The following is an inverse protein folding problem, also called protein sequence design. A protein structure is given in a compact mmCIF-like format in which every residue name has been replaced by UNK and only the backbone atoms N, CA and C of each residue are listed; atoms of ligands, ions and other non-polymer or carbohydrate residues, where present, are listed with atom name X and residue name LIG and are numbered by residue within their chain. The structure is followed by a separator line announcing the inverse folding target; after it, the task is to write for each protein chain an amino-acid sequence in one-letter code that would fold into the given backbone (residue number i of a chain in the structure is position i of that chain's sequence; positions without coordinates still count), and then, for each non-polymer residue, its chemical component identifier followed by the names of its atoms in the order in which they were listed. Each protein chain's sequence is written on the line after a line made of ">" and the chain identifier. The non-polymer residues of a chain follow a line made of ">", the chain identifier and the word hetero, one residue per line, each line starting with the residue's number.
data_IF_107673343704
#
_entry.id   IF_107673343704
#
_cell.length_a   1.000
_cell.length_b   1.000
_cell.length_c   1.000
_cell.angle_alpha   90.00
_cell.angle_beta   90.00
_cell.angle_gamma   90.00
#
_symmetry.space_group_name_H-M   'P 1'
#
loop_
_entity.id
_entity.type
_entity.pdbx_description
1 polymer ?
#
# COMPACT_ATOMS: atom_id res chain seq x y z
N UNK A 1 9.58 -31.43 -9.98
CA UNK A 1 9.11 -30.28 -9.74
C UNK A 1 8.26 -30.44 -8.39
N UNK A 2 7.65 -31.58 -8.50
CA UNK A 2 6.78 -32.23 -6.61
C UNK A 2 7.73 -31.96 -5.46
N UNK A 3 9.18 -32.17 -5.89
CA UNK A 3 9.95 -32.07 -4.60
C UNK A 3 10.19 -30.70 -3.87
N UNK A 4 10.51 -29.66 -4.67
CA UNK A 4 10.42 -28.38 -4.64
C UNK A 4 8.98 -27.52 -3.74
N UNK A 5 7.74 -28.06 -4.45
CA UNK A 5 6.76 -27.71 -3.35
C UNK A 5 6.29 -28.10 -2.30
N UNK A 6 7.04 -29.55 -2.15
CA UNK A 6 6.52 -29.78 -0.53
C UNK A 6 7.68 -29.20 0.10
N UNK A 7 9.20 -29.40 -0.21
CA UNK A 7 9.90 -28.52 0.54
C UNK A 7 9.68 -27.11 1.00
N UNK A 8 8.82 -26.43 0.35
CA UNK A 8 8.28 -25.08 0.42
C UNK A 8 7.33 -25.15 1.40
N UNK A 9 6.62 -25.93 1.70
CA UNK A 9 5.13 -26.51 2.33
C UNK A 9 5.84 -26.43 3.98
N UNK A 10 6.54 -27.48 3.88
CA UNK A 10 7.40 -28.09 5.31
C UNK A 10 8.30 -27.07 6.21
N UNK A 11 8.97 -26.10 5.02
CA UNK A 11 9.81 -24.99 5.46
C UNK A 11 9.28 -23.96 6.27
N UNK A 12 8.57 -23.44 5.78
CA UNK A 12 7.70 -22.48 5.92
C UNK A 12 7.18 -22.35 7.71
N UNK A 13 7.07 -23.29 8.39
CA UNK A 13 6.78 -23.79 9.90
C UNK A 13 8.03 -23.03 10.85
N UNK A 14 9.23 -23.86 10.17
CA UNK A 14 10.05 -23.94 10.71
C UNK A 14 10.87 -22.90 10.91
N UNK A 15 10.99 -22.38 9.47
CA UNK A 15 11.49 -20.93 9.68
C UNK A 15 11.09 -19.80 10.48
N UNK A 16 9.60 -19.79 10.43
CA UNK A 16 8.90 -19.14 11.46
C UNK A 16 8.66 -19.48 12.99
N UNK A 17 9.46 -20.38 13.35
CA UNK A 17 10.11 -20.91 14.48
C UNK A 17 11.19 -20.56 14.83
N UNK A 18 12.17 -20.92 13.83
CA UNK A 18 13.47 -20.63 14.53
C UNK A 18 13.80 -19.36 13.96
N UNK A 19 13.40 -18.52 12.48
CA UNK A 19 14.13 -17.17 12.30
C UNK A 19 13.72 -15.72 13.22
N UNK A 20 12.58 -16.26 14.08
CA UNK A 20 13.13 -15.19 15.51
C UNK A 20 14.33 -15.09 16.00
N UNK A 21 14.35 -16.46 16.34
CA UNK A 21 15.68 -16.60 17.24
C UNK A 21 17.22 -16.85 16.61
N UNK A 22 17.33 -16.91 15.05
CA UNK A 22 18.60 -17.14 14.76
C UNK A 22 18.63 -16.07 13.94
N UNK A 23 17.78 -14.83 13.62
CA UNK A 23 18.09 -13.90 12.80
C UNK A 23 17.65 -12.61 14.02
N UNK A 24 18.94 -12.54 14.54
CA UNK A 24 19.45 -11.26 15.39
C UNK A 24 18.58 -10.01 14.58
N UNK A 25 18.11 -9.37 15.52
CA UNK A 25 17.47 -7.85 15.10
C UNK A 25 18.60 -6.62 14.45
N UNK A 26 19.67 -7.53 14.34
CA UNK A 26 21.17 -6.53 14.04
C UNK A 26 21.01 -6.28 12.23
N UNK A 27 20.22 -6.73 11.47
CA UNK A 27 19.99 -6.84 10.10
C UNK A 27 19.25 -4.90 9.90
N UNK A 28 18.06 -5.56 10.83
CA UNK A 28 17.11 -4.52 11.05
C UNK A 28 17.81 -3.08 11.31
N UNK A 29 18.48 -3.37 12.22
CA UNK A 29 19.74 -1.69 12.68
C UNK A 29 20.40 -1.42 11.42
N UNK A 30 20.41 -1.68 10.17
CA UNK A 30 21.85 -1.31 9.25
C UNK A 30 20.79 -0.72 8.22
N UNK A 31 19.21 -0.44 8.13
CA UNK A 31 18.18 -0.08 7.07
C UNK A 31 17.22 0.41 7.48
N UNK A 32 16.45 0.94 6.32
CA UNK A 32 14.94 1.12 6.36
C UNK A 32 13.81 0.28 6.41
N UNK A 33 12.91 -0.56 7.08
CA UNK A 33 12.24 -0.40 7.07
C UNK A 33 10.91 0.22 6.64
N UNK A 34 10.11 -0.55 5.36
CA UNK A 34 9.15 0.27 5.32
C UNK A 34 7.59 -0.81 5.06
N UNK A 35 6.95 -0.46 6.12
CA UNK A 35 5.37 -1.15 6.42
C UNK A 35 4.29 -0.22 5.41
N UNK A 36 3.76 -1.32 4.81
CA UNK A 36 2.56 -0.95 4.21
C UNK A 36 1.24 -2.17 4.94
N UNK A 37 0.01 -0.72 5.28
CA UNK A 37 -1.21 -1.33 5.74
C UNK A 37 -2.11 -0.77 4.61
N UNK A 38 -3.34 -1.06 5.11
CA UNK A 38 -4.66 -0.23 3.99
C UNK A 38 -6.02 -0.10 4.48
N UNK A 39 -6.92 -1.38 4.95
CA UNK A 39 -7.76 -0.87 5.47
C UNK A 39 -7.75 -1.65 7.41
N UNK A 40 -7.91 -1.14 8.02
CA UNK A 40 -8.08 -1.16 9.32
C UNK A 40 -9.35 -1.05 9.84
N UNK A 41 -9.77 -1.93 9.85
CA UNK A 41 -11.47 -2.22 10.38
C UNK A 41 -12.06 -3.61 11.12
N UNK A 42 -12.66 -3.43 12.18
CA UNK A 42 -13.66 -4.86 12.08
C UNK A 42 -14.61 -5.11 11.09
N UNK A 43 -15.08 -4.60 10.29
CA UNK A 43 -15.89 -4.53 8.76
C UNK A 43 -15.07 -4.67 7.92
N UNK A 44 -14.53 -5.30 7.37
CA UNK A 44 -14.00 -5.17 5.72
C UNK A 44 -15.03 -4.96 4.81
N UNK A 45 -14.50 -4.11 3.98
CA UNK A 45 -15.44 -4.33 2.92
C UNK A 45 -15.50 -5.82 2.18
N UNK A 46 -16.61 -6.25 1.32
CA UNK A 46 -16.35 -7.58 0.25
C UNK A 46 -15.15 -7.23 -0.39
N UNK A 47 -14.44 -6.09 -1.16
CA UNK A 47 -13.47 -6.16 -2.04
C UNK A 47 -11.96 -5.95 -1.45
N UNK A 48 -11.78 -5.21 -0.25
CA UNK A 48 -10.80 -5.57 0.60
C UNK A 48 -10.35 -7.06 0.92
N UNK A 49 -11.73 -7.55 1.75
CA UNK A 49 -12.10 -8.94 1.89
C UNK A 49 -11.38 -10.05 0.88
N UNK A 50 -11.81 -9.70 -0.26
CA UNK A 50 -11.78 -10.47 -1.63
C UNK A 50 -9.72 -10.21 -1.51
N UNK A 51 -9.44 -9.17 -1.43
CA UNK A 51 -7.92 -8.88 -1.63
C UNK A 51 -7.06 -8.89 -0.74
N UNK A 52 -7.52 -9.44 0.73
CA UNK A 52 -6.95 -9.54 1.55
C UNK A 52 -6.29 -8.69 2.29
N UNK A 53 -6.49 -7.48 1.74
CA UNK A 53 -5.77 -5.82 1.84
C UNK A 53 -6.40 -4.97 3.49
N UNK A 54 -6.93 -6.04 4.74
CA UNK A 54 -7.59 -5.26 5.93
C UNK A 54 -7.06 -6.21 7.34
N UNK A 55 -6.91 -5.65 8.25
CA UNK A 55 -6.64 -5.95 8.76
C UNK A 55 -7.50 -5.19 10.27
N UNK A 56 -7.62 -6.41 11.70
CA UNK A 56 -8.88 -5.54 12.49
C UNK A 56 -8.15 -4.46 13.64
N UNK A 57 -8.45 -3.88 14.44
CA UNK A 57 -7.70 -2.97 14.91
C UNK A 57 -6.64 -3.45 16.02
N UNK A 58 -7.25 -4.49 17.10
CA UNK A 58 -6.20 -5.40 17.47
C UNK A 58 -5.10 -5.86 17.18
N UNK A 59 -5.26 -6.51 15.72
CA UNK A 59 -4.37 -6.39 14.98
C UNK A 59 -3.18 -5.49 14.84
N UNK A 60 -3.71 -4.52 14.20
CA UNK A 60 -3.48 -3.51 13.96
C UNK A 60 -1.91 -3.19 15.02
N UNK A 61 -2.78 -2.81 16.37
CA UNK A 61 -2.48 -2.46 17.43
C UNK A 61 -0.90 -3.51 17.81
N UNK A 62 -1.24 -4.28 17.71
CA UNK A 62 0.04 -5.30 18.12
C UNK A 62 1.07 -5.41 17.06
N UNK A 63 0.94 -5.14 15.70
CA UNK A 63 2.00 -4.76 14.62
C UNK A 63 2.72 -3.43 14.99
N UNK A 64 1.90 -2.67 15.22
CA UNK A 64 2.37 -1.30 15.77
C UNK A 64 3.53 -1.61 16.64
N UNK A 65 3.10 -2.04 18.12
CA UNK A 65 3.53 -2.35 19.07
C UNK A 65 4.63 -2.99 19.13
N UNK A 66 4.88 -4.09 18.17
CA UNK A 66 5.35 -4.88 17.81
C UNK A 66 7.23 -3.94 16.56
N UNK A 67 6.90 -3.29 15.57
CA UNK A 67 7.26 -2.19 15.09
C UNK A 67 7.94 -1.64 16.18
N UNK A 68 7.67 -0.06 16.97
CA UNK A 68 7.87 0.69 17.85
C UNK A 68 8.96 0.09 18.77
N UNK A 69 8.89 -1.73 19.39
CA UNK A 69 9.94 -2.14 20.02
C UNK A 69 11.03 -2.33 19.93
N UNK A 70 11.14 -2.69 17.99
CA UNK A 70 12.30 -2.89 17.47
C UNK A 70 12.84 -1.52 16.53
N UNK A 71 11.97 -0.69 15.80
CA UNK A 71 12.22 0.40 15.13
C UNK A 71 12.27 1.93 15.86
N UNK A 72 13.09 2.79 15.07
CA UNK A 72 12.59 3.88 15.01
C UNK A 72 11.76 4.53 14.40
N UNK A 73 10.22 4.51 14.33
CA UNK A 73 9.45 5.27 13.36
C UNK A 73 9.78 6.22 13.43
N UNK A 74 9.97 6.64 12.02
CA UNK A 74 10.41 8.40 11.38
C UNK A 74 9.31 8.75 10.77
N UNK A 75 9.04 9.94 10.80
CA UNK A 75 8.40 10.88 10.15
C UNK A 75 8.74 10.73 8.70
N UNK A 76 7.62 11.16 8.01
CA UNK A 76 8.37 10.95 5.92
C UNK A 76 8.98 11.97 5.75
N UNK A 77 9.45 13.11 6.16
CA UNK A 77 10.18 14.08 6.21
C UNK A 77 11.45 13.74 6.52
N UNK A 78 11.68 13.30 7.71
CA UNK A 78 13.24 12.67 7.95
C UNK A 78 13.97 12.03 6.50
N UNK A 79 12.60 11.33 6.07
CA UNK A 79 13.11 10.37 4.90
C UNK A 79 13.97 11.12 3.59
N UNK A 80 12.65 12.17 3.39
CA UNK A 80 12.94 13.16 2.37
C UNK A 80 13.67 13.92 2.79
N UNK A 81 14.42 13.84 3.80
CA UNK A 81 15.70 15.36 4.23
C UNK A 81 16.72 14.19 4.06
N UNK A 82 17.07 12.68 3.97
CA UNK A 82 18.11 12.36 4.06
C UNK A 82 18.38 11.88 5.14
N UNK A 83 17.86 12.53 6.45
CA UNK A 83 18.19 12.07 7.53
C UNK A 83 17.77 11.03 8.95
N UNK A 84 18.15 9.69 8.27
CA UNK A 84 17.44 8.49 8.79
C UNK A 84 18.43 7.93 9.39
N UNK A 85 18.27 7.74 10.79
CA UNK A 85 19.20 6.78 11.82
C UNK A 85 19.04 5.40 11.50
N UNK A 86 19.88 4.58 11.97
CA UNK A 86 20.02 3.20 11.32
C UNK A 86 18.58 2.77 12.53
N UNK A 87 18.08 1.16 11.86
CA UNK A 87 17.15 0.99 12.05
C UNK A 87 15.66 1.54 12.28
N UNK A 88 15.82 2.22 11.41
CA UNK A 88 14.21 3.56 11.31
C UNK A 88 12.96 2.51 10.19
N UNK A 89 11.78 2.68 10.73
CA UNK A 89 10.90 2.23 10.17
C UNK A 89 9.89 3.51 9.90
N UNK A 90 9.00 2.86 8.69
CA UNK A 90 7.95 3.88 8.03
C UNK A 90 7.03 3.38 7.41
N UNK A 91 5.93 3.89 8.41
CA UNK A 91 4.56 3.42 8.20
C UNK A 91 3.68 3.90 7.04
N UNK A 92 3.28 3.14 6.07
CA UNK A 92 2.42 3.76 4.80
C UNK A 92 1.18 2.80 5.15
N UNK A 93 0.15 3.50 4.25
CA UNK A 93 -1.29 3.21 4.25
C UNK A 93 -1.40 3.50 2.43
N UNK A 94 -1.94 2.27 1.81
CA UNK A 94 -2.45 2.50 0.46
C UNK A 94 -3.91 2.97 0.30
N UNK A 95 -4.22 3.04 -0.45
CA UNK A 95 -5.82 3.39 -1.35
C UNK A 95 -6.39 4.11 -0.35
N UNK A 96 -6.36 5.12 0.59
CA UNK A 96 -6.89 5.74 1.31
C UNK A 96 -8.31 5.50 1.74
N UNK A 97 -8.55 4.28 2.35
CA UNK A 97 -9.39 3.68 2.91
C UNK A 97 -10.09 5.08 4.05
N UNK A 98 -11.21 5.38 4.38
CA UNK A 98 -12.10 5.66 5.33
C UNK A 98 -11.79 5.36 6.88
N UNK A 99 -11.31 4.43 7.07
CA UNK A 99 -10.85 3.59 8.48
C UNK A 99 -9.30 4.36 8.68
N UNK A 100 -8.40 4.30 7.48
CA UNK A 100 -7.28 5.36 8.27
C UNK A 100 -7.98 6.69 9.46
N UNK A 101 -8.68 7.47 8.36
CA UNK A 101 -8.89 8.59 10.07
C UNK A 101 -9.47 7.94 10.98
N UNK A 102 -10.89 6.78 10.44
CA UNK A 102 -12.15 6.67 11.96
C UNK A 102 -10.93 5.50 12.77
N UNK A 103 -9.67 4.92 12.42
CA UNK A 103 -9.73 3.98 13.21
C UNK A 103 -8.28 3.60 13.23
N UNK A 104 -7.27 4.18 12.38
CA UNK A 104 -6.00 4.00 12.19
C UNK A 104 -5.39 4.94 12.79
N UNK A 105 -5.52 6.26 12.34
CA UNK A 105 -5.33 7.96 12.93
C UNK A 105 -5.16 7.59 14.44
N UNK A 106 -6.24 7.23 15.18
CA UNK A 106 -6.47 7.61 16.78
C UNK A 106 -5.40 6.54 17.21
N UNK A 107 -5.71 5.32 16.75
CA UNK A 107 -4.34 4.46 16.98
C UNK A 107 -2.55 5.08 16.88
N UNK A 108 -2.59 5.82 15.67
CA UNK A 108 -1.30 6.46 15.66
C UNK A 108 -1.00 7.29 16.60
N UNK A 109 -2.60 8.13 17.10
CA UNK A 109 -1.98 9.65 18.05
C UNK A 109 -1.58 9.00 19.11
N UNK A 110 -2.30 7.91 19.71
CA UNK A 110 -2.19 7.25 21.10
C UNK A 110 -1.02 6.93 21.61
N UNK A 111 0.15 6.42 20.06
CA UNK A 111 1.27 5.91 19.98
C UNK A 111 2.42 6.93 19.54
N UNK A 112 1.77 8.10 18.95
CA UNK A 112 2.77 9.22 18.55
C UNK A 112 3.71 8.55 17.70
N UNK A 113 2.87 8.01 16.40
CA UNK A 113 3.37 7.51 15.40
C UNK A 113 3.19 7.75 14.18
N UNK A 114 4.12 8.23 12.88
CA UNK A 114 4.01 9.44 12.26
C UNK A 114 3.65 8.14 10.92
N UNK A 115 3.11 8.86 9.85
CA UNK A 115 2.50 7.98 8.77
C UNK A 115 2.55 8.83 7.53
N UNK A 116 2.61 8.09 5.98
CA UNK A 116 1.97 8.66 4.75
C UNK A 116 0.92 7.85 4.55
N UNK A 117 0.29 8.26 3.69
CA UNK A 117 -1.08 7.72 2.88
C UNK A 117 -1.06 8.37 1.69
N UNK A 118 -0.75 7.15 0.85
CA UNK A 118 -0.45 7.11 -0.28
C UNK A 118 -2.41 6.60 -1.06
N UNK A 119 -2.45 7.83 -1.78
CA UNK A 119 -4.15 8.57 -2.08
C UNK A 119 -4.24 8.47 -3.62
N UNK A 120 -5.37 7.81 -4.17
CA UNK A 120 -6.14 7.83 -5.83
C UNK A 120 -6.95 9.03 -5.55
N UNK A 121 -6.44 9.92 -6.07
CA UNK A 121 -7.35 11.54 -5.80
C UNK A 121 -8.58 11.54 -6.97
N UNK A 122 -8.69 10.44 -8.00
CA UNK A 122 -10.00 10.42 -8.26
C UNK A 122 -11.05 9.79 -7.44
N UNK A 123 -10.13 8.60 -6.63
CA UNK A 123 -11.36 7.61 -5.53
C UNK A 123 -12.05 9.03 -4.29
N UNK A 124 -10.78 9.70 -4.22
CA UNK A 124 -11.27 10.74 -3.07
C UNK A 124 -12.15 11.69 -3.91
N UNK A 125 -12.14 11.97 -4.52
CA UNK A 125 -13.13 13.08 -5.79
C UNK A 125 -14.64 12.30 -5.75
N UNK A 126 -14.72 10.70 -5.58
CA UNK A 126 -16.22 10.34 -5.53
C UNK A 126 -16.06 9.21 -6.65
N UNK A 127 -15.21 9.13 -7.42
CA UNK A 127 -15.41 8.14 -8.76
C UNK A 127 -14.80 6.70 -8.04
N UNK A 128 -15.85 5.45 -8.77
CA UNK A 128 -15.34 4.13 -8.41
C UNK A 128 -13.55 3.94 -8.31
N UNK A 129 -13.51 2.92 -7.22
CA UNK A 129 -12.26 2.58 -7.99
C UNK A 129 -11.81 1.37 -8.43
N UNK A 130 -10.57 1.98 -10.05
CA UNK A 130 -11.14 0.99 -10.80
C UNK A 130 -10.48 -0.39 -11.01
N UNK A 131 -10.41 -0.76 -9.80
CA UNK A 131 -10.24 -2.68 -9.78
C UNK A 131 -11.38 -3.03 -8.87
N UNK A 132 -11.78 -2.57 -8.02
CA UNK A 132 -12.95 -2.69 -7.70
C UNK A 132 -14.10 -2.97 -8.31
N UNK A 133 -14.42 -1.49 -9.40
CA UNK A 133 -15.28 -1.90 -10.44
C UNK A 133 -14.81 -3.02 -11.52
N UNK A 134 -14.09 -3.13 -11.79
CA UNK A 134 -13.82 -4.39 -12.62
C UNK A 134 -14.12 -5.71 -12.12
N UNK A 135 -13.73 -5.77 -11.00
CA UNK A 135 -13.94 -7.05 -10.13
C UNK A 135 -15.36 -7.06 -9.68
N UNK A 136 -16.31 -6.08 -9.09
CA UNK A 136 -17.78 -5.73 -9.35
C UNK A 136 -18.69 -6.33 -10.26
N UNK A 137 -18.04 -5.70 -11.93
CA UNK A 137 -18.56 -6.57 -13.03
C UNK A 137 -18.44 -7.89 -13.46
N UNK A 138 -16.86 -8.52 -13.18
CA UNK A 138 -17.17 -9.63 -12.87
C UNK A 138 -17.95 -10.88 -12.38
N UNK A 139 -18.40 -10.00 -11.19
CA UNK A 139 -19.17 -11.00 -10.32
C UNK A 139 -20.73 -11.51 -11.11
N UNK A 140 -21.25 -10.33 -11.37
CA UNK A 140 -22.34 -10.39 -11.69
C UNK A 140 -22.45 -10.95 -13.79
N UNK A 141 -21.26 -11.23 -14.12
CA UNK A 141 -21.48 -11.01 -15.61
C UNK A 141 -20.04 -12.57 -15.94
N UNK A 142 -20.04 -13.64 -16.70
CA UNK A 142 -19.59 -14.51 -17.42
C UNK A 142 -18.63 -13.92 -18.63
N UNK A 143 -19.31 -12.97 -18.87
CA UNK A 143 -18.40 -11.98 -20.52
C UNK A 143 -17.39 -11.16 -19.84
N UNK A 144 -16.91 -11.61 -21.20
CA UNK A 144 -15.12 -10.60 -21.08
C UNK A 144 -15.91 -9.20 -21.14
N UNK A 145 -14.69 -8.50 -20.02
CA UNK A 145 -15.38 -7.17 -20.29
C UNK A 145 -14.38 -6.55 -20.96
N UNK A 146 -14.55 -6.19 -22.29
CA UNK A 146 -14.07 -5.47 -23.53
C UNK A 146 -13.01 -6.48 -24.20
N UNK A 147 -11.99 -6.15 -25.28
CA UNK A 147 -11.70 -6.49 -25.99
C UNK A 147 -10.05 -6.75 -25.33
N UNK A 148 -9.31 -7.77 -25.75
CA UNK A 148 -8.10 -8.45 -25.00
C UNK A 148 -6.59 -7.03 -25.61
N UNK A 149 -7.20 -6.24 -26.50
CA UNK A 149 -6.35 -5.12 -26.80
C UNK A 149 -6.90 -3.91 -26.28
N UNK A 150 -7.71 -3.67 -25.53
CA UNK A 150 -8.59 -2.47 -24.85
C UNK A 150 -6.93 -2.39 -23.73
N UNK A 151 -6.71 -1.19 -23.56
CA UNK A 151 -5.99 -0.61 -22.31
C UNK A 151 -7.13 -0.39 -21.07
N UNK A 152 -6.49 -0.78 -19.81
CA UNK A 152 -7.05 -0.87 -18.32
C UNK A 152 -7.76 0.60 -18.55
N UNK A 153 -7.70 1.85 -18.98
CA UNK A 153 -9.06 3.00 -18.84
C UNK A 153 -10.24 2.94 -19.43
N UNK A 154 -9.83 2.28 -20.70
CA UNK A 154 -11.05 1.67 -21.70
C UNK A 154 -11.75 0.45 -20.77
N UNK A 155 -10.86 -0.25 -20.27
CA UNK A 155 -11.83 -1.55 -20.18
C UNK A 155 -12.86 -1.03 -18.08
N UNK A 156 -11.85 0.07 -17.43
CA UNK A 156 -12.69 0.71 -16.73
C UNK A 156 -14.28 1.23 -16.73
N UNK A 157 -14.08 2.38 -18.22
CA UNK A 157 -15.25 2.97 -18.33
C UNK A 157 -16.45 1.78 -19.09
N UNK A 158 -16.14 0.73 -19.34
CA UNK A 158 -17.19 -0.56 -19.57
C UNK A 158 -17.59 -0.36 -18.15
N UNK A 159 -16.76 -1.21 -16.72
CA UNK A 159 -17.21 -1.48 -15.75
C UNK A 159 -17.53 -0.88 -15.07
N UNK A 160 -17.96 1.01 -15.38
CA UNK A 160 -18.29 1.62 -14.52
C UNK A 160 -20.13 2.16 -15.44
N UNK A 161 -19.98 1.95 -16.47
CA UNK A 161 -20.98 2.79 -17.09
C UNK A 161 -22.25 1.58 -16.68
N UNK A 162 -22.61 0.77 -16.31
CA UNK A 162 -23.81 -0.13 -15.57
C UNK A 162 -24.51 0.85 -14.26
N UNK A 163 -23.11 1.32 -13.58
CA UNK A 163 -22.66 2.17 -11.95
C UNK A 163 -23.53 3.69 -12.07
N UNK A 164 -24.25 3.90 -13.63
CA UNK A 164 -24.60 5.71 -13.97
C UNK A 164 -26.33 5.05 -12.98
N UNK A 165 -27.11 4.16 -12.30
CA UNK A 165 -28.20 3.53 -12.26
C UNK A 165 -27.46 3.65 -10.87
N UNK A 166 -29.18 4.46 -9.46
CA UNK A 166 -28.44 4.74 -8.33
C UNK A 166 -28.43 3.75 -7.27
N UNK A 167 -29.35 2.62 -7.33
CA UNK A 167 -29.24 1.55 -6.95
C UNK A 167 -28.15 0.61 -7.17
N UNK A 168 -27.07 0.70 -8.22
CA UNK A 168 -26.14 -0.14 -8.59
C UNK A 168 -25.05 0.85 -8.15
N UNK A 169 -25.18 1.81 -7.87
CA UNK A 169 -23.97 2.57 -7.43
C UNK A 169 -23.86 2.30 -6.23
N UNK A 170 -25.38 2.58 -5.23
CA UNK A 170 -25.43 2.10 -4.03
C UNK A 170 -24.45 0.86 -3.68
N UNK A 171 -24.74 -0.11 -4.19
CA UNK A 171 -24.64 -1.69 -3.96
C UNK A 171 -23.04 -1.65 -4.16
N UNK A 172 -22.79 -0.81 -5.41
CA UNK A 172 -21.01 -0.53 -5.57
C UNK A 172 -20.64 -0.16 -4.62
N UNK A 173 -20.73 0.89 -4.29
CA UNK A 173 -20.60 1.59 -2.47
C UNK A 173 -19.97 0.74 -1.72
N UNK A 174 -21.11 -0.37 -1.29
CA UNK A 174 -21.13 -1.08 -0.26
C UNK A 174 -20.05 -2.26 -0.99
N UNK A 175 -20.47 -2.76 -1.59
CA UNK A 175 -18.98 -3.66 -1.86
C UNK A 175 -17.38 -2.84 -2.45
N UNK A 176 -17.23 -1.57 -2.55
CA UNK A 176 -15.39 -1.49 -2.68
C UNK A 176 -15.25 -0.49 -1.39
N UNK A 177 -16.18 -0.23 -0.20
CA UNK A 177 -16.11 0.21 1.07
C UNK A 177 -15.87 1.80 0.87
N UNK A 178 -15.63 2.25 2.07
CA UNK A 178 -15.72 3.63 1.80
C UNK A 178 -14.35 4.17 2.05
N UNK A 179 -14.11 5.28 1.48
CA UNK A 179 -12.34 5.84 1.17
C UNK A 179 -12.88 6.78 1.94
N UNK A 180 -11.32 7.85 2.11
CA UNK A 180 -11.16 9.28 2.26
C UNK A 180 -12.08 10.32 1.16
N UNK A 181 -12.71 11.25 1.89
CA UNK A 181 -13.32 12.66 0.85
C UNK A 181 -12.30 13.12 0.92
N UNK A 182 -12.67 14.50 -0.02
CA UNK A 182 -11.57 16.17 0.37
C UNK A 182 -11.82 16.59 1.50
N UNK A 183 -13.33 16.71 2.18
CA UNK A 183 -13.23 17.19 3.51
C UNK A 183 -12.58 16.30 5.17
N UNK A 184 -12.47 15.10 4.67
CA UNK A 184 -11.37 14.27 5.20
C UNK A 184 -9.59 14.51 5.23
N UNK A 185 -9.37 14.89 3.98
CA UNK A 185 -8.09 15.45 3.89
C UNK A 185 -7.64 17.16 3.93
N UNK A 186 -8.76 17.84 3.87
CA UNK A 186 -8.62 19.14 4.75
C UNK A 186 -8.45 19.08 6.02
N UNK A 187 -9.47 18.11 6.90
CA UNK A 187 -9.27 17.96 8.37
C UNK A 187 -8.01 17.60 8.64
N UNK A 188 -7.04 16.47 8.26
CA UNK A 188 -6.09 16.27 7.88
C UNK A 188 -4.37 16.97 7.22
N UNK A 189 -5.30 18.04 6.94
CA UNK A 189 -4.05 19.01 6.01
C UNK A 189 -2.79 19.91 6.91
N UNK A 190 -2.20 19.52 7.22
CA UNK A 190 -0.62 19.89 7.61
C UNK A 190 -0.84 19.05 9.25
N UNK A 191 -1.86 18.06 9.35
CA UNK A 191 -1.60 17.24 10.25
C UNK A 191 0.00 17.14 10.84
N UNK A 192 0.31 16.75 12.12
CA UNK A 192 1.69 16.68 12.41
C UNK A 192 2.17 14.97 12.34
N UNK A 193 1.42 14.11 12.56
CA UNK A 193 1.77 13.01 12.13
C UNK A 193 1.38 12.16 10.72
N UNK A 194 0.77 12.87 10.37
CA UNK A 194 0.10 12.76 8.55
C UNK A 194 0.64 13.11 7.21
N UNK A 195 1.40 12.22 6.16
CA UNK A 195 1.83 13.06 5.01
C UNK A 195 0.60 12.48 3.86
N UNK A 196 0.76 13.09 2.78
CA UNK A 196 0.08 12.66 1.66
C UNK A 196 0.84 12.01 0.67
N UNK A 197 0.86 10.93 -0.57
CA UNK A 197 1.58 10.50 -1.32
C UNK A 197 0.52 9.86 -2.38
N UNK A 198 1.25 9.82 -3.58
CA UNK A 198 0.63 9.46 -4.88
C UNK A 198 0.93 8.39 -4.76
N UNK A 199 -1.05 7.39 -4.86
CA UNK A 199 -0.79 5.63 -5.41
C UNK A 199 -1.50 6.15 -6.64
N UNK A 200 -1.31 7.07 -7.92
CA UNK A 200 -2.20 7.29 -9.00
C UNK A 200 -3.47 7.91 -8.83
N UNK A 201 -3.61 7.93 -9.65
CA UNK A 201 -5.28 8.77 -10.12
C UNK A 201 -6.64 7.84 -9.62
N UNK A 202 -6.00 6.70 -10.12
CA UNK A 202 -7.49 5.78 -9.83
C UNK A 202 -7.02 4.36 -9.45
N UNK A 203 -5.98 3.73 -8.72
CA UNK A 203 -5.33 2.50 -8.43
C UNK A 203 -5.08 1.99 -9.74
N UNK A 204 -4.28 2.58 -11.04
CA UNK A 204 -4.00 2.15 -11.94
C UNK A 204 -2.68 0.95 -11.99
N UNK A 205 -2.62 0.15 -12.59
CA UNK A 205 -1.63 -1.21 -12.53
C UNK A 205 -1.01 -0.34 -13.72
N UNK A 206 0.25 0.48 -13.00
CA UNK A 206 0.98 0.85 -14.13
C UNK A 206 1.71 0.17 -15.15
N UNK A 207 2.52 -0.92 -15.36
CA UNK A 207 2.58 -1.73 -16.29
C UNK A 207 1.65 -2.01 -17.39
N UNK A 208 0.40 -1.65 -16.98
CA UNK A 208 -0.79 -2.35 -18.13
C UNK A 208 -1.43 -0.80 -18.76
N UNK A 209 -0.92 0.32 -18.06
CA UNK A 209 -0.73 1.51 -19.05
C UNK A 209 -0.06 1.87 -19.99
N UNK A 210 -0.13 2.52 -20.84
CA UNK A 210 0.08 3.17 -22.17
C UNK A 210 0.98 4.39 -21.29
N UNK A 211 2.58 4.78 -21.46
CA UNK A 211 3.18 5.97 -21.90
C UNK A 211 2.61 7.21 -21.05
N UNK A 212 1.67 7.07 -22.03
CA UNK A 212 0.44 8.70 -21.83
C UNK A 212 -0.19 8.66 -20.83
N UNK A 213 -0.98 7.48 -20.74
CA UNK A 213 -1.97 7.21 -19.67
C UNK A 213 -1.17 7.30 -18.24
N UNK A 214 0.23 6.68 -18.02
CA UNK A 214 0.86 6.54 -17.11
C UNK A 214 0.97 7.94 -16.85
N UNK A 215 1.85 8.70 -17.46
CA UNK A 215 1.75 10.30 -17.04
C UNK A 215 0.69 10.88 -16.78
N UNK A 216 -0.20 10.82 -17.52
CA UNK A 216 -1.87 11.48 -16.99
C UNK A 216 -2.44 11.54 -15.25
N UNK A 217 -1.68 9.78 -15.49
CA UNK A 217 -2.30 9.56 -13.80
C UNK A 217 -1.33 10.09 -12.60
N UNK A 218 -0.05 10.21 -12.84
CA UNK A 218 1.01 10.62 -12.41
C UNK A 218 0.57 12.41 -12.07
N UNK A 219 0.49 13.21 -13.30
CA UNK A 219 0.20 14.26 -13.38
C UNK A 219 -0.72 14.86 -12.58
N UNK A 220 -1.89 14.23 -12.95
CA UNK A 220 -3.39 14.46 -12.48
C UNK A 220 -3.45 14.20 -11.08
N UNK A 221 -2.70 13.68 -10.18
CA UNK A 221 -2.91 12.79 -9.00
C UNK A 221 -1.72 13.75 -8.23
N UNK A 222 -0.90 14.25 -8.81
CA UNK A 222 0.29 15.13 -8.09
C UNK A 222 -0.10 16.21 -7.85
N UNK A 223 -0.74 17.32 -9.18
CA UNK A 223 -1.78 18.68 -9.07
C UNK A 223 -2.91 18.23 -8.23
N UNK A 224 -3.63 17.21 -7.64
CA UNK A 224 -4.53 17.58 -6.60
C UNK A 224 -4.05 17.74 -5.02
N UNK A 225 -2.77 16.51 -5.32
CA UNK A 225 -1.90 16.82 -3.74
C UNK A 225 -1.25 17.85 -3.26
N UNK A 226 -0.62 18.17 -4.70
CA UNK A 226 0.32 19.79 -4.24
C UNK A 226 -0.83 20.70 -3.47
N UNK A 227 -2.02 20.59 -3.68
CA UNK A 227 -2.93 21.84 -2.80
C UNK A 227 -2.79 21.38 -0.99
N UNK A 228 -2.40 20.18 -0.31
CA UNK A 228 -2.39 20.41 0.70
C UNK A 228 -0.78 20.24 1.42
N UNK A 229 -0.67 20.64 2.37
CA UNK A 229 0.69 21.15 3.49
C UNK A 229 1.29 20.04 3.40
N UNK A 230 0.64 18.74 3.80
CA UNK A 230 1.61 17.93 4.34
C UNK A 230 1.88 16.95 2.69
N UNK A 231 0.98 17.26 1.58
CA UNK A 231 1.45 16.58 0.13
C UNK A 231 3.08 16.17 -0.06
N UNK A 232 3.25 15.07 -0.57
CA UNK A 232 4.76 15.08 -0.88
C UNK A 232 4.81 14.30 -2.26
N UNK A 233 6.12 14.32 -3.08
CA UNK A 233 5.88 14.19 -4.30
C UNK A 233 6.77 12.50 -4.52
N UNK A 234 5.75 11.44 -3.95
CA UNK A 234 6.39 10.13 -3.54
C UNK A 234 5.14 9.74 -4.25
N UNK A 235 5.51 8.08 -4.75
CA UNK A 235 4.73 7.41 -5.31
C UNK A 235 4.45 5.89 -4.76
N UNK A 236 3.81 5.49 -4.20
CA UNK A 236 3.71 3.96 -4.40
C UNK A 236 2.84 3.76 -5.72
N UNK A 237 3.51 2.44 -5.74
CA UNK A 237 3.34 2.06 -6.91
C UNK A 237 1.55 1.00 -6.58
N UNK A 238 0.67 0.67 -7.58
CA UNK A 238 -0.22 -0.01 -7.25
C UNK A 238 0.27 -1.21 -7.32
N UNK A 239 -0.39 -2.51 -6.54
CA UNK A 239 0.26 -3.72 -6.57
C UNK A 239 1.20 -3.98 -6.11
N UNK A 240 2.22 -3.03 -5.64
CA UNK A 240 3.47 -3.01 -5.67
C UNK A 240 4.49 -2.71 -6.87
N UNK A 241 3.91 -2.92 -8.16
CA UNK A 241 4.57 -3.10 -9.28
C UNK A 241 5.07 -2.18 -9.92
N UNK A 242 6.67 -1.94 -10.03
CA UNK A 242 7.44 -0.37 -10.68
C UNK A 242 7.96 -1.31 -11.62
N UNK A 243 8.02 -0.61 -12.80
CA UNK A 243 9.20 -1.13 -13.59
C UNK A 243 10.50 0.28 -13.93
N UNK A 244 11.78 -0.38 -14.35
CA UNK A 244 13.00 1.07 -14.40
C UNK A 244 12.23 1.77 -15.94
N UNK A 245 11.34 1.59 -16.91
CA UNK A 245 10.94 2.72 -17.89
C UNK A 245 9.96 3.62 -16.62
N UNK A 246 8.51 3.08 -16.10
CA UNK A 246 8.02 3.45 -15.31
C UNK A 246 8.63 4.82 -13.81
N UNK A 247 10.02 3.98 -13.13
CA UNK A 247 10.51 4.76 -12.31
C UNK A 247 11.37 6.17 -13.32
N UNK A 248 11.84 6.33 -14.21
CA UNK A 248 12.21 7.18 -15.20
C UNK A 248 11.02 7.84 -15.51
N UNK A 249 10.12 7.59 -15.59
CA UNK A 249 8.96 8.86 -16.43
C UNK A 249 8.51 9.55 -15.14
N UNK A 250 8.35 8.57 -13.90
CA UNK A 250 7.26 9.41 -12.60
C UNK A 250 8.61 10.17 -12.21
N UNK A 251 10.35 9.87 -11.96
CA UNK A 251 11.34 10.88 -11.98
C UNK A 251 11.14 11.86 -12.86
N UNK A 252 11.13 11.85 -14.05
CA UNK A 252 10.80 12.74 -14.94
C UNK A 252 9.32 14.13 -14.57
N UNK A 253 8.66 13.35 -14.26
CA UNK A 253 7.39 14.40 -13.27
C UNK A 253 8.10 15.00 -12.04
N UNK A 254 9.02 14.70 -11.62
CA UNK A 254 9.43 15.18 -10.62
C UNK A 254 9.02 14.44 -8.91
N UNK A 255 8.90 12.70 -8.98
CA UNK A 255 8.85 12.07 -8.03
C UNK A 255 9.73 11.67 -7.28
N UNK A 256 10.12 11.89 -6.34
CA UNK A 256 10.90 11.93 -5.83
C UNK A 256 11.44 10.51 -4.81
N UNK A 257 10.70 10.03 -4.55
CA UNK A 257 10.77 8.53 -4.05
C UNK A 257 9.50 7.97 -4.40
N UNK A 258 9.97 6.31 -5.18
CA UNK A 258 9.04 5.76 -5.11
C UNK A 258 9.00 4.48 -4.41
N UNK A 259 7.59 3.58 -4.42
CA UNK A 259 7.80 2.31 -3.10
C UNK A 259 7.08 1.37 -3.90
N UNK A 260 7.92 -0.29 -3.69
CA UNK A 260 7.27 -1.27 -4.27
C UNK A 260 6.82 -1.89 -3.42
N UNK A 261 6.53 -3.27 -3.76
CA UNK A 261 6.16 -4.01 -2.75
C UNK A 261 6.95 -5.53 -2.85
N UNK A 262 7.66 -6.06 -2.78
CA UNK A 262 8.12 -7.51 -3.09
C UNK A 262 8.96 -7.76 -1.69
N UNK A 263 8.14 -6.44 -0.74
CA UNK A 263 8.79 -7.46 0.86
C UNK A 263 10.14 -7.29 1.26
N UNK A 264 11.00 -6.18 0.91
CA UNK A 264 12.56 -6.43 1.52
C UNK A 264 12.53 -5.43 2.32
N UNK A 265 13.71 -5.21 3.00
CA UNK A 265 14.15 -4.38 3.73
C UNK A 265 15.16 -3.37 3.03
N UNK A 266 15.50 -2.04 2.95
CA UNK A 266 15.82 -1.41 2.21
C UNK A 266 17.65 -1.21 2.68
N UNK A 267 18.80 -1.38 2.74
CA UNK A 267 19.64 -1.67 3.36
C UNK A 267 20.53 -0.20 3.27
N UNK A 268 19.64 0.37 2.23
CA UNK A 268 20.04 1.55 1.50
C UNK A 268 18.63 2.62 1.43
N UNK A 269 18.43 3.31 2.10
CA UNK A 269 17.64 4.52 2.32
C UNK A 269 17.59 5.37 1.79
N UNK A 270 18.92 5.75 0.62
CA UNK A 270 18.73 7.34 -0.25
C UNK A 270 18.27 6.99 -1.40
N UNK A 271 18.41 5.70 -2.08
CA UNK A 271 17.46 5.21 -2.88
C UNK A 271 16.73 5.53 -3.25
N UNK A 272 16.08 6.21 -4.62
CA UNK A 272 14.72 6.51 -5.54
C UNK A 272 13.69 5.36 -5.20
N UNK A 273 14.24 4.36 -4.97
CA UNK A 273 13.43 3.30 -5.13
C UNK A 273 12.64 2.58 -4.19
N UNK A 274 12.32 2.54 -3.37
CA UNK A 274 12.15 1.68 -1.94
C UNK A 274 11.15 0.37 -2.10
N UNK A 275 11.60 -0.86 -1.13
CA UNK A 275 10.61 -1.55 -0.99
C UNK A 275 9.42 -2.17 0.17
N UNK A 276 8.71 -2.06 0.06
CA UNK A 276 7.78 -2.36 0.88
C UNK A 276 7.62 -3.49 1.47
N UNK A 277 7.20 -4.12 3.10
CA UNK A 277 6.96 -5.41 3.59
C UNK A 277 5.25 -5.31 3.82
N UNK A 278 4.24 -5.73 3.46
CA UNK A 278 2.87 -6.16 3.36
C UNK A 278 2.74 -6.44 4.81
N UNK A 279 1.89 -5.92 5.57
CA UNK A 279 1.14 -6.32 6.88
C UNK A 279 -0.46 -6.51 6.69
N UNK A 280 -0.95 -6.81 5.32
CA UNK A 280 -2.14 -6.77 5.59
C UNK A 280 -2.44 -8.60 6.31
N UNK A 281 -4.22 -8.41 6.32
CA UNK A 281 -4.61 -9.57 6.99
C UNK A 281 -4.32 -10.92 6.55
N UNK A 282 -3.79 -11.78 5.61
CA UNK A 282 -3.37 -13.09 6.13
C UNK A 282 -2.43 -13.40 7.74
N UNK A 283 -1.97 -11.95 8.05
CA UNK A 283 -1.06 -12.49 9.11
C UNK A 283 -2.03 -12.21 10.21
N UNK A 284 -3.21 -13.51 10.46
CA UNK A 284 -4.06 -13.85 11.47
C UNK A 284 -3.12 -13.96 13.02
N UNK A 285 -2.18 -14.34 13.65
CA UNK A 285 -1.23 -14.62 14.19
C UNK A 285 -0.32 -14.17 14.53
N UNK A 286 0.35 -13.98 15.79
CA UNK A 286 1.89 -13.03 15.84
C UNK A 286 2.75 -14.11 15.24
N UNK A 287 2.90 -15.84 15.37
CA UNK A 287 3.76 -16.42 14.62
C UNK A 287 3.48 -16.22 12.96
N UNK A 288 2.56 -16.05 12.21
CA UNK A 288 2.68 -15.63 10.76
C UNK A 288 3.59 -14.66 10.75
N UNK A 289 3.28 -13.19 11.50
CA UNK A 289 3.40 -11.95 11.37
C UNK A 289 5.15 -11.81 11.43
N UNK A 290 5.90 -12.66 12.61
CA UNK A 290 7.04 -12.93 12.97
C UNK A 290 7.76 -13.98 11.77
N UNK A 291 6.87 -14.62 11.50
CA UNK A 291 7.92 -15.66 10.15
C UNK A 291 7.86 -14.86 9.07
N UNK A 292 6.93 -13.73 8.53
CA UNK A 292 7.16 -12.96 7.64
C UNK A 292 8.52 -12.22 7.56
N UNK A 293 8.19 -11.76 8.86
CA UNK A 293 9.90 -10.69 8.87
C UNK A 293 11.12 -11.77 8.82
N UNK A 294 11.06 -12.55 9.51
CA UNK A 294 12.40 -13.39 9.67
C UNK A 294 12.53 -14.26 8.30
N UNK A 295 11.64 -14.56 8.24
CA UNK A 295 11.63 -15.33 7.03
C UNK A 295 12.45 -14.32 5.51
N UNK A 296 12.28 -13.20 5.16
CA UNK A 296 12.26 -12.69 4.54
C UNK A 296 14.11 -12.00 4.92
N UNK A 297 14.11 -11.67 5.89
CA UNK A 297 15.51 -11.48 6.52
C UNK A 297 16.71 -12.21 6.39
N UNK A 298 15.90 -13.86 6.42
CA UNK A 298 17.48 -14.89 6.42
C UNK A 298 17.77 -15.40 4.71
N UNK A 299 16.31 -15.31 4.28
CA UNK A 299 16.54 -15.37 2.58
C UNK A 299 17.54 -14.78 2.15
N UNK A 300 17.18 -13.26 2.40
CA UNK A 300 18.11 -12.05 1.73
C UNK A 300 20.11 -12.88 2.19
N UNK A 301 19.92 -12.59 3.27
CA UNK A 301 21.62 -13.02 4.09
C UNK A 301 22.32 -13.92 3.49
N UNK A 302 21.21 -15.27 3.01
CA UNK A 302 21.74 -16.01 2.02
C UNK A 302 22.02 -16.03 0.48
N UNK A 303 21.73 -14.73 0.38
CA UNK A 303 21.89 -14.85 -1.52
C UNK A 303 22.78 -13.29 -2.08
N UNK A 304 23.45 -12.97 -0.30
CA UNK A 304 24.85 -11.98 -0.50
C UNK A 304 25.94 -12.83 -0.08
#
# INVERSE_FOLDING_TARGET
>A
MLLNSIVKKVSKPILGTVGPWLAPVRHAKQGLAIFVFHEVTENPSPYSRQCSTHCNESLFRRQLKWIRDRFLVIHPLQLDQGTIPPGSALLTFDDGYKSFRTVALPVLEDMDLPSIVFLNMDVVEGSPNAHAAIAWHRRGSHQALGSPSDSLPETYERAVRPLRGLDELAEFRKFQGDYLGEGDLLALDGHPLVAFGSHLSNHWHGPSLRDRQFDEAILTNQHRLDRYRNGMRWLAYPFGVGTHNLDERARGHGVRRMFTGQGRLNPDATQEVLDRIDLSAEIRNQFLFRWRLSSRTVLHGLRG
#
